data_IF_745931681882
#
_entry.id   IF_745931681882
#
_cell.length_a   1.000
_cell.length_b   1.000
_cell.length_c   1.000
_cell.angle_alpha   90.00
_cell.angle_beta   90.00
_cell.angle_gamma   90.00
#
_symmetry.space_group_name_H-M   'P 1'
#
loop_
_entity.id
_entity.type
_entity.pdbx_description
1 polymer ?
#
# COMPACT_ATOMS: atom_id res chain seq x y z
N UNK A 1 8.31 11.42 3.76
CA UNK A 1 7.96 9.94 3.45
C UNK A 1 7.85 8.75 2.18
N UNK A 2 7.81 7.70 2.44
CA UNK A 2 7.71 6.84 1.43
C UNK A 2 6.48 7.18 0.07
N UNK A 3 5.42 7.10 1.13
CA UNK A 3 4.24 7.60 0.23
C UNK A 3 3.69 8.82 -0.27
N UNK A 4 4.68 9.91 0.05
CA UNK A 4 4.51 11.42 -0.44
C UNK A 4 4.50 10.91 -1.89
N UNK A 5 5.50 10.80 -2.67
CA UNK A 5 5.61 10.56 -3.91
C UNK A 5 5.09 9.97 -4.48
N UNK A 6 4.55 8.93 -4.02
CA UNK A 6 3.11 7.92 -4.61
C UNK A 6 1.62 8.32 -4.58
N UNK A 7 1.81 9.33 -3.86
CA UNK A 7 0.29 10.12 -3.92
C UNK A 7 0.48 11.02 -4.32
N UNK A 8 1.52 11.90 -4.92
CA UNK A 8 1.72 12.89 -5.75
C UNK A 8 1.57 12.43 -7.12
N UNK A 9 2.26 11.23 -7.61
CA UNK A 9 1.86 10.71 -8.40
C UNK A 9 0.48 9.83 -9.01
N UNK A 10 0.16 9.29 -8.35
CA UNK A 10 -1.67 9.36 -8.33
C UNK A 10 -2.55 10.30 -8.48
N UNK A 11 -2.27 11.72 -7.75
CA UNK A 11 -3.33 12.59 -8.33
C UNK A 11 -2.47 13.53 -9.29
N UNK A 12 -1.70 13.13 -9.77
CA UNK A 12 -1.22 13.78 -11.02
C UNK A 12 -1.69 13.15 -12.62
N UNK A 13 -2.13 11.84 -12.06
CA UNK A 13 -2.57 10.79 -12.46
C UNK A 13 -3.93 10.86 -12.71
N UNK A 14 -4.97 11.29 -11.53
CA UNK A 14 -6.05 11.40 -11.96
C UNK A 14 -6.41 12.97 -12.42
N UNK A 15 -5.51 13.83 -12.12
CA UNK A 15 -5.97 15.42 -12.21
C UNK A 15 -4.73 15.72 -13.90
N UNK A 16 -4.98 15.15 -14.69
CA UNK A 16 -3.70 15.27 -15.50
C UNK A 16 -3.53 17.04 -16.63
N UNK A 17 -4.80 17.31 -15.94
CA UNK A 17 -5.07 18.71 -16.58
C UNK A 17 -4.56 19.71 -15.83
N UNK A 18 -4.49 19.66 -14.09
CA UNK A 18 -4.10 19.96 -13.31
C UNK A 18 -2.81 19.87 -12.32
N UNK A 19 -1.72 19.11 -12.77
CA UNK A 19 -1.07 17.63 -12.00
C UNK A 19 -0.63 18.63 -11.09
N UNK A 20 0.23 20.01 -11.30
CA UNK A 20 0.92 20.72 -10.43
C UNK A 20 -0.08 21.12 -9.02
N UNK A 21 -1.36 21.53 -9.43
CA UNK A 21 -2.17 22.06 -8.22
C UNK A 21 -2.39 20.51 -7.35
N UNK A 22 -3.07 19.71 -8.05
CA UNK A 22 -3.25 18.47 -7.87
C UNK A 22 -2.25 17.67 -6.58
N UNK A 23 -0.71 17.88 -7.11
CA UNK A 23 0.32 17.54 -6.22
C UNK A 23 0.27 17.95 -5.15
N UNK A 24 0.24 19.48 -5.57
CA UNK A 24 0.65 20.50 -4.05
C UNK A 24 -0.97 20.23 -3.44
N UNK A 25 -1.94 20.30 -3.46
CA UNK A 25 -3.16 19.60 -2.66
C UNK A 25 -2.99 18.68 -2.40
N UNK A 26 -2.72 17.04 -2.58
CA UNK A 26 -2.33 16.16 -1.97
C UNK A 26 -1.46 16.40 -0.66
N UNK A 27 -0.57 16.66 -0.99
CA UNK A 27 0.90 17.39 -0.10
C UNK A 27 0.34 18.17 0.96
N UNK A 28 -0.33 19.43 0.86
CA UNK A 28 -0.97 20.00 1.81
C UNK A 28 -1.41 19.19 2.32
N UNK A 29 -2.68 18.48 2.24
CA UNK A 29 -3.71 17.50 2.95
C UNK A 29 -2.74 16.71 3.79
N UNK A 30 -2.05 16.10 3.86
CA UNK A 30 -0.88 15.41 4.36
C UNK A 30 -0.04 16.05 5.62
N UNK A 31 0.50 17.57 4.82
CA UNK A 31 1.07 17.97 6.13
C UNK A 31 -0.01 18.37 6.95
N UNK A 32 -1.17 19.18 6.82
CA UNK A 32 -1.86 19.37 7.58
C UNK A 32 -2.33 18.53 8.67
N UNK A 33 -2.30 16.90 8.20
CA UNK A 33 -2.96 15.74 9.01
C UNK A 33 -1.75 15.34 10.07
N UNK A 34 -0.54 15.98 9.61
CA UNK A 34 0.87 15.74 10.11
C UNK A 34 0.69 16.86 11.55
N UNK A 35 0.71 18.26 10.72
CA UNK A 35 0.67 19.10 12.06
C UNK A 35 -0.70 18.91 13.29
N UNK A 36 -1.62 18.33 12.87
CA UNK A 36 -2.38 18.12 13.65
C UNK A 36 -2.19 17.30 14.87
N UNK A 37 -2.29 17.98 16.36
CA UNK A 37 -1.41 17.38 17.12
C UNK A 37 -2.57 15.54 17.98
N UNK A 38 -3.53 15.56 17.31
CA UNK A 38 -4.21 14.36 17.58
C UNK A 38 -4.41 13.04 16.71
N UNK A 39 -3.58 14.05 15.64
CA UNK A 39 -3.03 12.42 14.62
C UNK A 39 -1.35 12.22 14.69
N UNK A 40 -0.45 13.26 15.02
CA UNK A 40 0.64 12.89 15.05
C UNK A 40 0.96 12.77 13.04
N UNK A 41 2.56 12.65 13.43
CA UNK A 41 3.93 12.50 12.82
C UNK A 41 3.72 11.27 11.68
N UNK A 42 3.45 10.55 12.56
CA UNK A 42 3.28 8.97 12.04
C UNK A 42 2.09 8.42 11.83
N UNK A 43 1.72 8.04 10.51
CA UNK A 43 0.28 7.29 10.24
C UNK A 43 0.41 6.00 10.20
N UNK A 44 -0.66 5.40 10.48
CA UNK A 44 -0.75 3.86 10.65
C UNK A 44 -0.63 2.94 8.97
N UNK A 45 -0.05 2.16 8.95
CA UNK A 45 0.42 1.48 7.64
C UNK A 45 -1.20 1.28 6.97
N UNK A 46 -2.09 0.94 7.77
CA UNK A 46 -3.51 0.71 7.32
C UNK A 46 -3.73 1.91 6.61
N UNK A 47 -3.91 3.09 7.31
CA UNK A 47 -4.56 4.06 6.86
C UNK A 47 -3.75 4.59 5.35
N UNK A 48 -2.58 4.52 5.70
CA UNK A 48 -1.92 4.97 4.03
C UNK A 48 -2.26 4.27 3.06
N UNK A 49 -2.23 2.85 3.34
CA UNK A 49 -2.55 1.70 2.53
C UNK A 49 -3.84 1.92 1.74
N UNK A 50 -5.20 2.66 2.59
CA UNK A 50 -6.13 3.01 2.29
C UNK A 50 -6.30 3.86 1.30
N UNK A 51 -5.69 4.92 1.61
CA UNK A 51 -5.92 6.03 0.89
C UNK A 51 -5.13 5.82 -0.39
N UNK A 52 -4.35 5.35 -0.50
CA UNK A 52 -3.63 4.95 -1.73
C UNK A 52 -4.29 3.84 -3.02
N UNK A 53 -4.63 2.57 -2.21
CA UNK A 53 -5.25 1.98 -3.03
C UNK A 53 -6.39 2.46 -3.31
N UNK A 54 -7.25 3.22 -2.57
CA UNK A 54 -8.53 3.97 -3.26
C UNK A 54 -8.06 5.00 -4.31
N UNK A 55 -7.07 5.47 -4.20
CA UNK A 55 -7.07 6.63 -5.22
C UNK A 55 -6.69 5.83 -6.36
N UNK A 56 -5.61 4.12 -6.14
CA UNK A 56 -5.38 3.92 -7.63
C UNK A 56 -6.68 3.22 -8.14
N UNK A 57 -7.46 2.41 -7.42
CA UNK A 57 -8.42 2.47 -7.76
C UNK A 57 -9.01 3.41 -8.48
N UNK A 58 -9.93 4.80 -7.73
CA UNK A 58 -10.45 5.95 -8.61
C UNK A 58 -9.36 6.09 -9.62
N UNK A 59 -7.92 6.53 -9.85
CA UNK A 59 -7.89 6.52 -11.18
C UNK A 59 -7.72 5.54 -12.27
N UNK A 60 -7.99 4.22 -12.05
CA UNK A 60 -7.85 2.73 -13.09
C UNK A 60 -9.20 3.00 -13.68
N UNK A 61 -10.01 3.23 -12.76
CA UNK A 61 -11.75 3.39 -13.08
C UNK A 61 -12.23 4.61 -14.21
N UNK A 62 -11.02 5.70 -13.65
CA UNK A 62 -11.44 6.74 -14.29
C UNK A 62 -10.19 7.13 -15.39
N UNK A 63 -9.38 6.35 -15.62
CA UNK A 63 -8.18 6.41 -17.13
C UNK A 63 -7.96 7.20 -17.96
N UNK A 64 -9.45 7.43 -18.47
CA UNK A 64 -9.69 8.29 -19.52
C UNK A 64 -10.68 9.85 -18.94
N UNK A 65 -10.83 10.12 -17.81
CA UNK A 65 -11.74 10.95 -17.50
C UNK A 65 -10.94 12.49 -16.78
N UNK A 66 -10.52 13.36 -17.51
CA UNK A 66 -10.27 14.71 -16.29
C UNK A 66 -11.03 15.03 -15.39
N UNK A 67 -10.82 14.20 -14.15
CA UNK A 67 -11.24 14.86 -12.91
C UNK A 67 -11.02 16.35 -12.58
N UNK A 68 -11.72 16.92 -12.39
CA UNK A 68 -11.77 18.34 -12.05
C UNK A 68 -10.94 18.41 -10.07
N UNK A 69 -10.21 19.40 -9.99
CA UNK A 69 -9.28 19.52 -8.87
C UNK A 69 -10.51 19.57 -7.78
N UNK A 70 -11.22 20.44 -7.74
CA UNK A 70 -12.74 20.35 -6.73
C UNK A 70 -13.08 19.06 -6.08
N UNK A 71 -13.25 18.20 -7.67
CA UNK A 71 -13.86 16.83 -7.11
C UNK A 71 -13.17 16.47 -6.62
N UNK A 72 -11.54 15.76 -7.32
CA UNK A 72 -10.19 15.09 -6.43
C UNK A 72 -10.16 15.48 -5.30
N UNK A 73 -10.20 16.84 -4.86
CA UNK A 73 -9.48 17.36 -3.50
C UNK A 73 -10.74 16.89 -2.80
N UNK A 74 -12.03 17.05 -2.66
CA UNK A 74 -13.21 16.79 -1.77
C UNK A 74 -13.34 15.45 -1.77
N UNK A 75 -12.92 14.95 -2.95
CA UNK A 75 -12.80 12.86 -2.76
C UNK A 75 -11.43 12.88 -1.76
N UNK A 76 -10.33 12.98 -1.52
CA UNK A 76 -9.28 13.35 -1.31
C UNK A 76 -9.76 13.51 0.67
N UNK A 77 -10.19 14.41 0.59
CA UNK A 77 -10.53 15.03 2.25
C UNK A 77 -11.26 13.84 2.69
N UNK A 78 -12.55 12.81 1.85
CA UNK A 78 -13.38 12.28 2.32
C UNK A 78 -12.31 10.68 2.77
N UNK A 79 -11.80 10.56 2.15
CA UNK A 79 -10.62 9.08 1.59
C UNK A 79 -10.29 9.33 3.42
N UNK A 80 -9.23 11.13 3.16
CA UNK A 80 -8.58 10.83 4.76
C UNK A 80 -9.72 10.50 6.00
N UNK A 81 -10.56 11.82 6.04
CA UNK A 81 -11.53 11.12 7.15
C UNK A 81 -11.62 9.75 7.22
N UNK A 82 -12.36 9.03 6.33
CA UNK A 82 -12.80 7.40 6.15
C UNK A 82 -11.84 6.45 7.02
N UNK A 83 -10.83 6.62 6.34
CA UNK A 83 -9.36 6.00 6.48
C UNK A 83 -8.48 5.87 8.10
N UNK A 84 -8.97 7.49 8.19
CA UNK A 84 -8.30 8.13 9.94
C UNK A 84 -9.33 7.09 10.80
N UNK A 85 -10.72 7.42 10.96
CA UNK A 85 -11.39 6.45 11.82
C UNK A 85 -11.93 5.07 11.62
N UNK A 86 -10.77 4.42 10.72
CA UNK A 86 -10.78 3.08 10.46
C UNK A 86 -9.77 2.78 10.97
N UNK A 87 -8.88 3.03 10.76
CA UNK A 87 -7.18 2.98 11.45
C UNK A 87 -7.01 2.60 12.94
N UNK A 88 -7.66 4.30 13.58
CA UNK A 88 -7.54 4.39 14.42
C UNK A 88 -8.62 3.79 15.75
N UNK A 89 -7.98 3.39 16.99
CA UNK A 89 -9.30 2.80 18.12
C UNK A 89 -9.57 4.28 19.03
N UNK A 90 -9.50 5.16 18.45
CA UNK A 90 -9.82 6.59 18.89
C UNK A 90 -10.94 7.19 18.09
N UNK A 91 -11.52 7.67 19.01
CA UNK A 91 -13.19 8.50 18.40
C UNK A 91 -12.67 9.83 17.29
N UNK A 92 -12.50 9.27 16.33
CA UNK A 92 -11.87 10.23 15.36
C UNK A 92 -13.44 10.81 14.54
N UNK A 93 -13.65 12.19 14.69
CA UNK A 93 -14.90 12.42 14.12
C UNK A 93 -14.61 13.20 12.96
N UNK A 94 -15.42 13.97 12.17
CA UNK A 94 -15.73 15.22 10.84
C UNK A 94 -14.95 16.31 11.97
N UNK A 95 -15.36 16.78 12.68
CA UNK A 95 -14.68 18.40 13.57
C UNK A 95 -13.32 17.63 13.26
N UNK A 96 -12.48 16.73 13.60
CA UNK A 96 -11.46 17.01 13.70
C UNK A 96 -10.59 17.50 12.40
N UNK A 97 -11.26 17.61 11.46
CA UNK A 97 -10.59 18.03 9.81
C UNK A 97 -10.72 19.69 10.02
N UNK A 98 -11.76 20.57 10.56
CA UNK A 98 -12.12 21.72 10.26
C UNK A 98 -10.99 22.07 9.74
N UNK A 99 -9.40 22.09 10.40
CA UNK A 99 -8.56 23.01 9.88
C UNK A 99 -8.40 22.74 8.10
N UNK A 100 -8.97 22.07 7.47
CA UNK A 100 -8.68 21.26 5.95
C UNK A 100 -9.47 22.84 5.37
N UNK A 101 -10.67 22.58 5.46
CA UNK A 101 -11.34 24.17 5.59
C UNK A 101 -11.11 25.29 5.73
N UNK A 102 -10.56 25.53 6.44
CA UNK A 102 -9.71 26.71 7.04
C UNK A 102 -8.57 27.55 6.05
N UNK A 103 -7.66 26.17 5.70
CA UNK A 103 -6.66 26.23 4.92
C UNK A 103 -6.86 26.91 3.62
N UNK A 104 -6.52 28.14 3.71
CA UNK A 104 -6.48 29.04 2.01
C UNK A 104 -6.19 28.30 1.02
N UNK A 105 -4.94 27.51 0.48
CA UNK A 105 -4.18 26.75 -0.69
C UNK A 105 -5.21 25.89 -0.57
N UNK A 106 -5.87 24.92 0.19
CA UNK A 106 -7.20 24.37 -0.07
C UNK A 106 -8.65 24.67 -0.24
N UNK A 107 -8.60 25.58 0.42
CA UNK A 107 -10.32 26.13 0.61
C UNK A 107 -10.39 26.96 -1.56
N UNK A 108 -8.96 27.91 -1.98
CA UNK A 108 -9.39 28.26 -3.00
C UNK A 108 -9.68 26.68 -4.07
N UNK A 109 -8.79 26.11 -4.23
CA UNK A 109 -8.91 24.46 -5.17
C UNK A 109 -10.31 23.73 -5.10
N UNK A 110 -10.84 23.87 -3.82
CA UNK A 110 -11.91 22.61 -3.73
C UNK A 110 -13.91 23.91 -3.99
N UNK A 111 -13.45 25.09 -4.17
CA UNK A 111 -14.86 25.97 -4.55
C UNK A 111 -15.88 25.73 -3.89
N UNK A 112 -15.70 25.99 -2.70
CA UNK A 112 -16.89 25.49 -1.57
C UNK A 112 -17.37 26.59 -1.53
N UNK A 113 -17.20 27.49 -0.83
CA UNK A 113 -17.76 28.91 -0.71
C UNK A 113 -18.93 28.82 -0.41
N UNK A 114 -19.88 28.38 -1.98
CA UNK A 114 -21.11 28.43 -2.35
C UNK A 114 -21.96 27.45 -2.06
N UNK A 115 -21.29 26.60 -1.49
CA UNK A 115 -21.74 25.15 -0.87
C UNK A 115 -21.86 25.37 1.02
N UNK A 116 -20.55 26.43 1.31
CA UNK A 116 -20.62 27.00 2.79
C UNK A 116 -21.85 27.48 3.02
N UNK A 117 -22.17 28.73 1.96
CA UNK A 117 -22.79 29.82 2.20
C UNK A 117 -24.34 29.22 2.15
N UNK A 118 -24.75 28.34 1.15
CA UNK A 118 -26.14 27.68 1.25
C UNK A 118 -26.24 26.94 2.74
N UNK A 119 -25.49 26.18 3.21
CA UNK A 119 -25.45 25.53 4.66
C UNK A 119 -25.75 26.39 5.89
N UNK A 120 -24.61 27.45 5.57
CA UNK A 120 -25.32 28.65 6.43
C UNK A 120 -26.59 29.18 6.65
N UNK A 121 -27.21 29.60 5.14
CA UNK A 121 -28.13 29.99 4.97
C UNK A 121 -29.42 29.15 5.45
N UNK A 122 -29.20 27.48 5.30
CA UNK A 122 -30.16 26.65 5.63
C UNK A 122 -30.69 26.83 7.73
N UNK A 123 -29.46 27.00 8.05
CA UNK A 123 -28.82 27.08 9.16
C UNK A 123 -30.28 28.14 9.88
N UNK A 124 -29.75 29.49 9.22
CA UNK A 124 -30.36 31.03 9.33
C UNK A 124 -31.70 30.79 9.00
N UNK A 125 -32.30 29.91 8.31
CA UNK A 125 -33.96 29.97 7.63
C UNK A 125 -34.37 28.52 8.08
N UNK A 126 -33.56 28.16 9.41
CA UNK A 126 -34.48 26.59 10.02
C UNK A 126 -34.74 25.72 8.86
N UNK A 127 -34.06 25.53 8.26
CA UNK A 127 -34.07 24.77 7.79
C UNK A 127 -33.13 23.36 8.12
N UNK A 128 -32.11 23.63 8.25
CA UNK A 128 -31.27 23.21 9.50
C UNK A 128 -31.14 23.03 10.67
N UNK A 129 -31.39 21.90 11.78
CA UNK A 129 -31.72 22.59 13.28
C UNK A 129 -30.53 21.64 13.64
N UNK A 130 -29.57 22.56 14.76
CA UNK A 130 -28.74 22.18 15.46
C UNK A 130 -28.75 22.71 17.21
N UNK A 131 -28.95 21.73 18.18
CA UNK A 131 -29.39 22.19 19.55
C UNK A 131 -28.40 23.40 19.86
N UNK A 132 -27.37 23.58 19.96
CA UNK A 132 -26.70 25.09 20.27
C UNK A 132 -26.48 25.56 19.32
N UNK A 133 -27.44 26.13 18.51
CA UNK A 133 -27.86 27.14 17.43
C UNK A 133 -29.20 27.47 17.41
N UNK A 134 -29.86 28.47 18.32
CA UNK A 134 -31.21 28.80 17.63
C UNK A 134 -31.15 29.41 16.61
N UNK A 135 -31.74 29.56 15.90
CA UNK A 135 -32.25 30.10 14.42
C UNK A 135 -32.50 31.37 14.31
N UNK A 136 -31.95 32.28 13.37
CA UNK A 136 -32.44 34.18 13.70
C UNK A 136 -33.53 33.93 13.79
N UNK A 137 -34.68 33.63 13.02
CA UNK A 137 -36.09 33.65 12.71
C UNK A 137 -36.95 33.29 14.27
N UNK A 138 -36.28 32.33 15.33
CA UNK A 138 -36.78 32.54 16.69
C UNK A 138 -35.95 33.53 17.59
N UNK A 139 -35.49 34.03 17.50
CA UNK A 139 -34.38 35.09 18.01
C UNK A 139 -34.66 36.47 18.22
N UNK A 140 -35.67 36.78 20.00
CA UNK A 140 -35.96 37.82 19.78
C UNK A 140 -35.55 38.78 20.52
N UNK A 141 -34.19 38.37 21.32
CA UNK A 141 -33.33 39.59 21.88
C UNK A 141 -31.92 38.60 21.67
N UNK A 142 -30.88 39.51 20.66
CA UNK A 142 -29.74 39.35 20.26
C UNK A 142 -28.73 39.71 21.17
N UNK A 143 -28.52 39.14 22.65
CA UNK A 143 -26.97 39.72 23.37
C UNK A 143 -25.35 39.61 22.71
N UNK A 144 -25.76 38.63 21.96
CA UNK A 144 -24.40 38.75 20.73
C UNK A 144 -24.35 37.83 19.21
N UNK A 145 -25.15 38.25 18.23
CA UNK A 145 -25.16 37.82 16.81
C UNK A 145 -23.66 37.12 16.59
N UNK A 146 -22.89 38.05 16.49
CA UNK A 146 -21.57 37.44 16.53
C UNK A 146 -21.16 35.64 17.04
N UNK A 147 -21.64 35.42 17.88
CA UNK A 147 -21.22 34.22 18.60
C UNK A 147 -22.09 33.17 18.41
N UNK A 148 -23.47 33.48 17.36
CA UNK A 148 -24.10 32.50 16.67
C UNK A 148 -23.61 32.49 15.18
N UNK A 149 -23.13 33.82 14.84
CA UNK A 149 -22.68 33.53 13.08
C UNK A 149 -21.23 32.65 13.29
N UNK A 150 -20.35 32.85 14.12
CA UNK A 150 -19.06 31.98 14.40
C UNK A 150 -19.72 30.68 14.37
N UNK A 151 -20.61 30.35 15.53
CA UNK A 151 -21.07 28.95 15.64
C UNK A 151 -21.52 28.34 14.25
N UNK A 152 -22.60 29.05 13.57
CA UNK A 152 -23.30 28.84 11.82
C UNK A 152 -21.96 28.09 11.44
N UNK A 153 -20.84 29.17 11.50
CA UNK A 153 -19.49 28.67 10.58
C UNK A 153 -18.66 27.19 10.66
N UNK A 154 -18.68 27.21 11.66
CA UNK A 154 -18.16 25.96 12.34
C UNK A 154 -19.10 24.86 11.78
N UNK A 155 -20.16 24.77 12.58
CA UNK A 155 -21.27 23.75 12.20
C UNK A 155 -21.31 23.58 10.18
N UNK A 156 -21.11 24.72 9.58
CA UNK A 156 -21.56 24.16 8.31
C UNK A 156 -20.19 23.81 7.69
N UNK A 157 -18.62 23.95 8.61
CA UNK A 157 -17.69 22.99 7.90
C UNK A 157 -17.95 21.90 8.22
N UNK A 158 -18.60 21.18 9.51
CA UNK A 158 -18.59 19.99 10.03
C UNK A 158 -19.58 19.65 8.99
N UNK A 159 -20.87 20.43 8.30
CA UNK A 159 -21.97 18.97 7.47
C UNK A 159 -21.51 19.10 6.70
N UNK A 160 -20.19 20.17 5.55
CA UNK A 160 -19.78 20.06 4.71
C UNK A 160 -18.81 18.98 4.85
N UNK A 161 -18.03 18.33 5.44
CA UNK A 161 -17.25 17.34 5.84
C UNK A 161 -17.92 16.08 5.56
N UNK A 162 -19.12 15.96 6.38
CA UNK A 162 -19.85 14.89 6.66
C UNK A 162 -20.67 14.38 5.27
N UNK A 163 -20.97 15.65 4.14
CA UNK A 163 -21.24 15.45 3.10
C UNK A 163 -20.10 14.77 2.15
N UNK A 164 -18.64 15.06 2.16
CA UNK A 164 -17.52 14.28 1.73
C UNK A 164 -17.22 13.16 2.31
N UNK A 165 -17.21 12.81 3.50
CA UNK A 165 -17.20 11.71 4.01
C UNK A 165 -18.52 10.45 3.17
N UNK A 166 -19.61 11.09 3.49
CA UNK A 166 -20.39 10.28 2.89
C UNK A 166 -20.50 9.76 1.41
N UNK A 167 -20.16 11.04 0.92
CA UNK A 167 -19.80 10.81 -0.72
C UNK A 167 -18.95 9.76 -1.15
N UNK A 168 -17.98 10.02 -0.17
CA UNK A 168 -16.98 9.20 -0.60
C UNK A 168 -16.86 7.71 0.08
N UNK A 169 -17.83 7.39 0.80
CA UNK A 169 -18.22 6.14 1.47
C UNK A 169 -18.99 5.34 0.18
N UNK A 170 -19.60 6.11 -0.58
CA UNK A 170 -20.82 5.65 -1.57
C UNK A 170 -19.76 5.48 -2.36
N UNK A 171 -18.72 5.95 -2.81
CA UNK A 171 -17.86 5.89 -3.72
C UNK A 171 -16.82 4.62 -3.58
N UNK A 172 -16.79 4.44 -2.34
CA UNK A 172 -16.01 2.94 -1.79
C UNK A 172 -16.77 2.26 -1.73
N UNK A 173 -18.48 1.94 -2.60
CA UNK A 173 -19.43 0.86 -2.32
C UNK A 173 -19.98 0.49 -0.86
N UNK A 174 -19.52 1.50 0.37
CA UNK A 174 -19.33 1.77 1.86
C UNK A 174 -18.53 0.29 2.16
N UNK A 175 -17.44 -0.25 1.32
CA UNK A 175 -16.27 -1.06 1.80
C UNK A 175 -15.10 -0.69 1.45
N UNK A 176 -14.17 -0.38 3.10
CA UNK A 176 -13.28 -0.11 3.25
C UNK A 176 -12.43 -1.02 3.77
N UNK A 177 -12.25 -2.61 3.44
CA UNK A 177 -11.36 -3.20 3.49
C UNK A 177 -10.33 -3.31 2.73
N UNK A 178 -9.00 -3.53 2.65
CA UNK A 178 -8.06 -3.68 1.69
C UNK A 178 -7.67 -5.03 1.75
N UNK A 179 -7.18 -5.48 0.43
CA UNK A 179 -7.21 -7.03 0.22
C UNK A 179 -5.28 -6.93 -0.46
N UNK A 180 -4.02 -7.49 0.86
CA UNK A 180 -2.80 -7.76 0.22
C UNK A 180 -2.88 -7.67 -0.65
N UNK A 181 -3.38 -8.31 -1.90
CA UNK A 181 -3.11 -8.58 -3.31
C UNK A 181 -3.38 -6.96 -4.06
N UNK A 182 -4.22 -6.36 -3.58
CA UNK A 182 -4.32 -5.20 -4.06
C UNK A 182 -3.04 -4.01 -3.99
N UNK A 183 -2.88 -3.85 -2.71
CA UNK A 183 -1.79 -3.40 -2.42
C UNK A 183 -0.51 -4.02 -3.44
N UNK A 184 -0.08 -5.11 -3.38
CA UNK A 184 0.98 -5.51 -3.89
C UNK A 184 1.23 -5.36 -5.56
N UNK A 185 -0.47 -5.42 -6.24
CA UNK A 185 -0.99 -4.94 -7.48
C UNK A 185 -0.33 -3.51 -7.51
N UNK A 186 -0.74 -2.42 -6.93
CA UNK A 186 -0.99 -1.16 -6.17
C UNK A 186 0.88 -0.81 -6.51
N UNK A 187 1.24 -1.18 -5.19
CA UNK A 187 3.06 -1.05 -5.14
C UNK A 187 3.84 -1.23 -6.15
N UNK A 188 3.36 -2.53 -6.71
CA UNK A 188 4.14 -2.62 -8.16
C UNK A 188 4.13 -1.71 -9.58
N UNK A 189 2.52 -1.57 -9.69
CA UNK A 189 2.42 -0.55 -10.79
C UNK A 189 2.96 0.30 -10.61
N UNK A 190 2.98 1.38 -9.23
CA UNK A 190 3.25 2.69 -9.16
C UNK A 190 4.63 2.38 -8.74
N UNK A 191 6.05 1.64 -7.91
CA UNK A 191 7.31 1.91 -8.06
C UNK A 191 7.39 1.58 -9.43
N UNK A 192 6.93 1.07 -10.48
CA UNK A 192 7.76 0.67 -11.68
C UNK A 192 7.60 2.30 -12.58
N UNK A 193 6.72 2.85 -12.27
CA UNK A 193 6.67 4.18 -12.68
C UNK A 193 7.12 5.56 -12.25
N UNK A 194 8.16 5.22 -10.89
CA UNK A 194 8.51 6.18 -10.44
C UNK A 194 10.08 6.16 -10.59
N UNK A 195 10.82 6.94 -10.29
CA UNK A 195 12.54 7.13 -10.29
C UNK A 195 13.05 6.56 -9.15
N UNK A 196 12.93 7.27 -7.82
CA UNK A 196 13.34 6.94 -6.41
C UNK A 196 13.19 5.82 -5.95
N UNK A 197 12.75 4.45 -6.76
CA UNK A 197 12.20 3.33 -6.52
C UNK A 197 13.00 2.77 -4.58
N UNK A 198 14.46 2.53 -5.11
CA UNK A 198 15.26 2.09 -4.00
C UNK A 198 15.10 2.86 -2.64
N UNK A 199 14.94 4.25 -2.49
CA UNK A 199 14.70 4.99 -1.45
C UNK A 199 12.85 4.59 -1.02
N UNK A 200 12.43 4.67 -1.98
CA UNK A 200 10.81 4.31 -1.66
C UNK A 200 10.73 2.70 -0.76
N UNK A 201 11.18 1.62 -1.37
CA UNK A 201 11.17 0.41 -1.34
C UNK A 201 12.13 0.27 0.37
N UNK A 202 12.98 1.37 0.64
CA UNK A 202 13.85 1.03 1.87
C UNK A 202 12.99 2.02 2.77
N UNK A 203 12.53 2.80 2.82
CA UNK A 203 11.91 3.60 3.77
C UNK A 203 10.16 2.86 3.97
N UNK A 204 10.02 2.23 3.09
CA UNK A 204 8.66 1.15 3.49
C UNK A 204 9.14 0.27 3.83
N UNK A 205 10.13 -0.87 4.07
CA UNK A 205 10.49 -1.69 4.14
C UNK A 205 10.74 -1.42 5.87
N UNK A 206 11.58 -0.28 6.23
CA UNK A 206 11.62 0.05 7.92
C UNK A 206 10.64 0.75 8.15
N UNK A 207 9.36 1.07 7.73
CA UNK A 207 8.07 1.45 8.32
C UNK A 207 7.51 0.47 8.48
N UNK A 208 7.32 -0.69 7.84
CA UNK A 208 6.81 -1.76 8.17
C UNK A 208 7.33 -2.62 9.12
N UNK A 209 8.20 -2.20 9.28
CA UNK A 209 9.53 -3.93 10.41
C UNK A 209 8.87 -3.88 11.86
N UNK A 210 8.41 -3.01 12.64
CA UNK A 210 7.65 -3.00 13.77
C UNK A 210 6.64 -3.91 14.26
N UNK A 211 5.89 -3.96 12.14
CA UNK A 211 4.85 -4.77 12.89
C UNK A 211 5.11 -6.41 12.10
N UNK A 212 6.20 -6.69 11.95
CA UNK A 212 6.79 -7.95 11.73
C UNK A 212 6.47 -8.80 12.94
N UNK A 213 5.45 -10.38 12.68
CA UNK A 213 5.63 -11.17 13.39
C UNK A 213 3.82 -11.05 13.95
N UNK A 214 3.29 -9.98 13.68
CA UNK A 214 1.85 -9.29 13.95
C UNK A 214 0.88 -9.22 12.98
N UNK A 215 1.12 -9.71 12.01
CA UNK A 215 0.27 -10.17 10.76
C UNK A 215 1.13 -10.74 9.79
N UNK A 216 0.22 -12.02 9.48
CA UNK A 216 1.37 -12.82 8.36
C UNK A 216 1.01 -11.90 6.79
N UNK A 217 0.36 -10.80 6.28
CA UNK A 217 0.26 -9.93 5.50
C UNK A 217 1.72 -9.37 5.55
N UNK A 218 1.51 -8.67 6.31
CA UNK A 218 2.67 -7.61 6.71
C UNK A 218 3.57 -8.25 6.49
N UNK A 219 4.12 -9.77 7.17
CA UNK A 219 5.11 -10.44 6.80
C UNK A 219 5.67 -11.01 5.93
N UNK A 220 4.49 -11.41 5.08
CA UNK A 220 5.02 -11.57 3.16
C UNK A 220 5.07 -10.53 2.78
N UNK A 221 4.59 -8.86 2.79
CA UNK A 221 5.00 -8.12 2.26
C UNK A 221 6.37 -7.42 2.50
N UNK A 222 7.21 -7.39 3.74
CA UNK A 222 8.54 -6.99 4.91
C UNK A 222 8.91 -8.08 4.05
N UNK A 223 9.06 -9.56 3.76
CA UNK A 223 10.11 -10.42 3.19
C UNK A 223 10.12 -9.82 1.62
N UNK A 224 9.35 -9.52 0.99
CA UNK A 224 8.94 -9.07 -0.38
C UNK A 224 10.00 -7.88 -0.76
N UNK A 225 9.70 -6.79 0.11
CA UNK A 225 10.12 -5.19 -0.11
C UNK A 225 11.96 -6.10 0.41
N UNK A 226 12.08 -6.46 1.28
CA UNK A 226 13.54 -7.15 1.57
C UNK A 226 14.51 -7.64 0.80
N UNK A 227 13.96 -8.59 -0.28
CA UNK A 227 14.35 -9.44 -1.44
C UNK A 227 14.36 -7.97 -2.53
N UNK A 228 13.39 -6.86 -2.78
CA UNK A 228 13.73 -6.09 -3.72
C UNK A 228 15.19 -5.42 -3.84
N UNK A 229 15.18 -5.03 -2.23
CA UNK A 229 16.18 -3.82 -1.65
C UNK A 229 17.31 -4.88 -1.99
N UNK A 230 17.43 -5.95 -1.95
CA UNK A 230 18.30 -6.77 -2.03
C UNK A 230 19.27 -6.68 -3.76
N UNK A 231 18.60 -6.97 -4.26
CA UNK A 231 18.60 -7.05 -5.94
C UNK A 231 18.59 -5.31 -5.98
N UNK A 232 18.57 -4.21 -5.56
CA UNK A 232 17.98 -2.81 -5.88
C UNK A 232 19.56 -3.09 -5.14
N UNK A 233 20.04 -3.19 -4.56
CA UNK A 233 21.76 -2.97 -3.89
C UNK A 233 22.93 -3.20 -4.74
N UNK A 234 22.75 -4.45 -5.54
CA UNK A 234 23.40 -5.39 -5.88
C UNK A 234 24.05 -4.78 -7.26
N UNK A 235 22.77 -4.07 -7.75
CA UNK A 235 22.86 -3.57 -9.30
C UNK A 235 23.66 -2.63 -9.24
N UNK A 236 24.20 -1.95 -8.18
CA UNK A 236 25.34 -0.65 -7.91
C UNK A 236 26.90 -0.69 -8.24
N UNK A 237 27.66 -1.77 -9.03
CA UNK A 237 28.51 -1.63 -10.07
C UNK A 237 28.50 -0.96 -10.43
N UNK A 238 30.22 0.14 -10.10
CA UNK A 238 30.61 1.31 -11.00
C UNK A 238 31.00 1.68 -12.26
N UNK A 239 30.92 0.76 -13.35
CA UNK A 239 30.73 0.49 -14.36
C UNK A 239 29.86 0.04 -15.07
N UNK A 240 28.70 0.03 -15.15
CA UNK A 240 28.27 0.79 -16.30
C UNK A 240 26.74 1.65 -16.30
N UNK A 241 27.00 2.56 -16.42
CA UNK A 241 25.80 3.90 -16.52
C UNK A 241 25.51 3.14 -18.07
N UNK A 242 24.03 2.70 -18.26
CA UNK A 242 23.25 2.98 -19.15
C UNK A 242 21.94 2.02 -18.86
N UNK A 243 20.67 2.89 -18.22
CA UNK A 243 19.14 3.00 -18.46
C UNK A 243 18.68 1.37 -18.70
N UNK A 244 18.93 0.59 -17.75
CA UNK A 244 18.07 -0.55 -17.15
C UNK A 244 17.13 -0.27 -16.17
N UNK A 245 16.17 -0.03 -16.18
CA UNK A 245 15.10 0.34 -14.82
C UNK A 245 14.91 -0.79 -14.45
N UNK A 246 15.13 -1.46 -13.26
CA UNK A 246 15.38 -2.62 -12.44
C UNK A 246 13.68 -2.58 -12.49
N UNK A 247 13.21 -4.00 -12.73
CA UNK A 247 11.30 -3.90 -12.56
C UNK A 247 11.31 -4.37 -11.30
N UNK A 248 10.90 -3.79 -10.24
CA UNK A 248 10.08 -4.10 -8.88
C UNK A 248 8.73 -5.13 -9.63
N UNK A 249 9.33 -6.42 -8.06
CA UNK A 249 8.27 -7.08 -8.39
C UNK A 249 7.80 -8.01 -7.07
N UNK A 250 7.03 -7.25 -6.52
CA UNK A 250 6.93 -7.99 -4.87
C UNK A 250 5.55 -8.78 -5.33
N UNK A 251 5.70 -9.50 -4.52
CA UNK A 251 4.92 -10.84 -4.46
C UNK A 251 4.67 -11.55 -3.05
N UNK A 252 3.00 -11.35 -2.88
CA UNK A 252 3.01 -12.02 -1.47
C UNK A 252 2.93 -13.63 -1.53
N UNK A 253 4.35 -13.87 -1.22
CA UNK A 253 4.87 -15.38 -0.54
C UNK A 253 3.92 -15.01 0.66
N UNK A 254 2.78 -16.39 0.42
CA UNK A 254 2.36 -16.04 1.84
C UNK A 254 3.91 -16.35 3.08
N UNK A 255 3.53 -15.42 4.04
CA UNK A 255 4.12 -15.47 4.86
C UNK A 255 4.96 -16.81 5.84
N UNK A 256 6.00 -17.41 5.80
CA UNK A 256 6.02 -18.31 6.76
C UNK A 256 5.58 -18.04 8.35
N UNK A 257 4.39 -18.58 8.61
CA UNK A 257 4.49 -18.29 10.13
C UNK A 257 5.49 -19.95 10.57
N UNK A 258 6.64 -19.08 10.52
CA UNK A 258 7.34 -20.23 11.15
C UNK A 258 7.15 -20.50 12.41
N UNK A 259 6.20 -19.68 12.88
CA UNK A 259 5.50 -20.65 14.22
C UNK A 259 4.77 -21.46 14.40
N UNK A 260 4.19 -21.84 12.86
CA UNK A 260 2.83 -22.98 12.82
C UNK A 260 3.71 -23.67 11.47
N UNK A 261 4.83 -23.76 11.40
CA UNK A 261 5.62 -25.18 10.43
C UNK A 261 5.61 -26.17 12.00
N UNK A 262 5.41 -27.70 12.08
CA UNK A 262 5.71 -28.61 13.52
C UNK A 262 7.45 -28.42 13.13
N UNK A 263 7.72 -27.65 14.11
CA UNK A 263 9.17 -27.23 14.17
C UNK A 263 10.08 -26.77 13.50
N UNK A 264 10.65 -25.77 13.46
CA UNK A 264 11.86 -24.91 12.99
C UNK A 264 13.04 -26.16 12.30
N UNK A 265 13.00 -26.22 11.56
CA UNK A 265 14.00 -27.28 10.93
C UNK A 265 14.68 -25.85 10.12
N UNK A 266 15.64 -25.68 10.24
CA UNK A 266 16.79 -24.41 9.05
C UNK A 266 17.33 -25.11 8.29
N UNK A 267 17.17 -26.95 8.12
CA UNK A 267 17.39 -27.42 6.98
C UNK A 267 16.52 -27.20 5.83
N UNK A 268 14.83 -27.70 6.62
CA UNK A 268 14.15 -27.13 5.10
C UNK A 268 13.60 -26.02 4.73
N UNK A 269 14.08 -24.86 5.63
CA UNK A 269 14.06 -23.31 5.08
C UNK A 269 15.42 -23.43 3.94
N UNK A 270 16.51 -23.85 4.76
CA UNK A 270 17.58 -23.86 3.23
C UNK A 270 17.24 -24.65 1.83
N UNK A 271 16.51 -25.77 2.23
CA UNK A 271 16.24 -26.40 0.85
C UNK A 271 15.17 -26.08 0.46
N UNK A 272 14.73 -24.96 0.70
CA UNK A 272 13.74 -24.26 0.27
C UNK A 272 13.94 -22.80 -1.03
N UNK A 273 15.18 -22.58 0.05
CA UNK A 273 15.89 -21.34 -0.86
C UNK A 273 16.61 -21.76 -1.60
N UNK A 274 17.02 -22.99 -1.89
CA UNK A 274 17.84 -23.82 -2.73
C UNK A 274 16.76 -23.90 -4.55
N UNK A 275 15.62 -24.41 -4.11
CA UNK A 275 14.93 -24.92 -4.81
C UNK A 275 13.98 -23.64 -5.27
N UNK A 276 13.58 -22.41 -4.40
CA UNK A 276 13.13 -21.32 -4.98
C UNK A 276 14.02 -20.91 -6.15
N UNK A 277 15.65 -20.83 -6.14
CA UNK A 277 16.47 -20.39 -6.96
C UNK A 277 17.21 -20.72 -7.93
N UNK A 278 16.50 -22.00 -7.88
CA UNK A 278 16.70 -22.98 -9.25
C UNK A 278 15.47 -22.85 -10.04
N UNK A 279 14.32 -22.48 -9.66
CA UNK A 279 12.78 -22.23 -10.45
C UNK A 279 13.17 -20.63 -10.85
N UNK A 280 14.01 -19.88 -10.29
CA UNK A 280 14.09 -18.33 -10.80
C UNK A 280 15.08 -18.24 -11.80
N UNK A 281 16.08 -19.60 -11.86
CA UNK A 281 17.61 -19.44 -12.83
C UNK A 281 16.95 -19.36 -14.31
N UNK A 282 15.76 -20.04 -14.67
CA UNK A 282 14.85 -19.81 -16.14
C UNK A 282 14.54 -18.66 -16.33
N UNK A 283 13.81 -17.51 -15.73
CA UNK A 283 13.03 -16.31 -15.59
C UNK A 283 13.75 -15.29 -16.73
N UNK A 284 15.52 -15.19 -16.14
CA UNK A 284 16.44 -14.86 -16.62
C UNK A 284 17.10 -15.00 -17.77
N UNK A 285 16.46 -16.10 -18.32
CA UNK A 285 17.92 -16.17 -19.53
C UNK A 285 16.60 -15.74 -21.15
N UNK A 286 15.98 -14.75 -21.08
CA UNK A 286 16.16 -14.27 -22.38
C UNK A 286 17.09 -12.94 -23.01
N UNK A 287 18.51 -13.54 -22.80
CA UNK A 287 19.67 -12.50 -23.28
C UNK A 287 21.01 -12.97 -22.64
N UNK A 288 21.70 -13.81 -23.44
CA UNK A 288 23.44 -13.85 -23.08
C UNK A 288 24.12 -14.69 -23.34
N UNK A 289 24.51 -14.79 -24.63
CA UNK A 289 25.46 -15.83 -25.54
C UNK A 289 26.39 -15.61 -24.65
N UNK A 290 26.96 -16.84 -24.29
CA UNK A 290 28.63 -16.92 -23.31
C UNK A 290 28.40 -17.37 -21.81
N UNK A 291 27.81 -18.13 -21.97
CA UNK A 291 28.67 -18.65 -20.41
C UNK A 291 28.03 -19.64 -20.28
N UNK A 292 28.04 -20.91 -19.61
CA UNK A 292 27.70 -22.47 -19.41
C UNK A 292 26.68 -22.32 -19.16
N UNK A 293 25.66 -23.09 -20.31
CA UNK A 293 24.59 -23.01 -20.33
C UNK A 293 23.72 -24.31 -19.49
N UNK A 294 23.35 -23.70 -18.00
CA UNK A 294 22.51 -24.26 -17.32
C UNK A 294 21.03 -24.57 -17.23
N UNK A 295 21.17 -25.68 -17.66
CA UNK A 295 19.45 -26.29 -17.86
C UNK A 295 18.50 -26.14 -16.76
N UNK A 296 17.47 -25.89 -16.76
CA UNK A 296 16.80 -25.44 -15.91
C UNK A 296 15.28 -25.98 -16.66
N UNK A 297 15.10 -27.32 -16.58
CA UNK A 297 13.97 -27.27 -17.46
C UNK A 297 12.29 -28.13 -16.81
N UNK A 298 12.41 -28.08 -15.13
CA UNK A 298 11.36 -28.99 -14.66
C UNK A 298 11.44 -27.52 -12.94
N UNK A 299 11.31 -26.27 -13.72
CA UNK A 299 10.55 -25.02 -12.80
C UNK A 299 9.16 -25.32 -12.46
N UNK A 300 8.42 -25.31 -13.14
CA UNK A 300 6.83 -25.58 -12.80
C UNK A 300 6.79 -27.09 -11.79
N UNK A 301 7.70 -27.92 -11.81
CA UNK A 301 7.41 -29.38 -11.10
C UNK A 301 8.26 -29.01 -9.68
N UNK A 302 9.44 -28.62 -9.94
CA UNK A 302 9.71 -27.48 -8.76
C UNK A 302 9.08 -26.68 -7.86
N UNK A 303 8.26 -25.49 -8.33
CA UNK A 303 7.61 -25.15 -7.76
C UNK A 303 6.61 -25.28 -7.03
N UNK A 304 5.42 -26.37 -7.86
CA UNK A 304 5.03 -27.43 -7.74
C UNK A 304 5.20 -27.99 -5.89
N UNK A 305 6.04 -28.59 -6.13
CA UNK A 305 7.05 -28.96 -4.43
C UNK A 305 7.43 -27.46 -3.27
N UNK A 306 7.71 -26.62 -4.04
CA UNK A 306 8.26 -25.48 -2.82
C UNK A 306 6.48 -25.01 -2.34
N UNK A 307 5.73 -25.26 -3.14
CA UNK A 307 4.10 -24.96 -2.56
C UNK A 307 3.82 -25.99 -1.98
N UNK A 308 3.90 -27.11 -2.08
CA UNK A 308 3.43 -27.98 -1.02
C UNK A 308 4.57 -28.06 -0.19
N UNK A 309 5.59 -27.82 0.59
CA UNK A 309 6.50 -27.36 1.31
C UNK A 309 5.35 -26.44 2.16
N UNK A 310 5.22 -25.18 1.46
CA UNK A 310 4.57 -23.89 1.80
C UNK A 310 3.22 -24.39 2.35
N UNK A 311 2.42 -25.31 2.35
CA UNK A 311 1.10 -25.62 2.38
C UNK A 311 1.65 -26.68 4.20
N UNK A 312 2.72 -26.59 4.66
CA UNK A 312 3.02 -27.95 5.47
C UNK A 312 2.23 -29.43 5.02
N UNK A 313 2.79 -29.57 3.52
CA UNK A 313 2.64 -30.91 2.99
C UNK A 313 3.46 -31.95 3.44
N UNK A 314 4.68 -31.03 3.24
CA UNK A 314 6.35 -31.88 2.77
C UNK A 314 7.35 -31.10 4.36
N UNK A 315 6.94 -31.78 5.20
CA UNK A 315 7.49 -31.15 5.96
C UNK A 315 8.83 -32.05 7.03
N UNK A 316 9.71 -33.03 6.13
CA UNK A 316 10.73 -33.49 6.14
C UNK A 316 11.49 -33.80 4.97
N UNK A 317 13.03 -33.96 4.97
CA UNK A 317 14.03 -33.52 4.14
C UNK A 317 13.70 -34.83 3.21
N UNK A 318 13.15 -36.02 3.90
CA UNK A 318 13.01 -37.39 3.11
C UNK A 318 12.32 -37.09 2.34
N UNK A 319 10.52 -36.52 2.53
CA UNK A 319 9.17 -36.16 2.19
C UNK A 319 9.61 -35.11 0.60
N UNK A 320 10.61 -34.18 1.27
CA UNK A 320 10.76 -33.42 -0.36
C UNK A 320 11.67 -33.99 -1.20
N UNK A 321 12.91 -34.79 -0.66
CA UNK A 321 13.89 -35.33 -1.72
C UNK A 321 12.31 -36.50 -2.30
N UNK A 322 12.00 -37.28 -1.86
CA UNK A 322 11.39 -37.97 -2.52
C UNK A 322 9.98 -37.61 -3.50
N UNK A 323 9.71 -36.07 -3.24
CA UNK A 323 9.14 -35.41 -4.72
C UNK A 323 9.57 -34.91 -5.28
N UNK A 324 11.15 -34.82 -5.16
CA UNK A 324 11.99 -34.13 -6.38
C UNK A 324 12.92 -35.20 -6.83
N UNK A 325 12.49 -36.57 -6.86
CA UNK A 325 12.67 -38.01 -7.35
C UNK A 325 12.39 -38.42 -8.06
N UNK A 326 10.79 -38.21 -8.49
CA UNK A 326 9.50 -38.28 -8.79
C UNK A 326 9.67 -37.23 -10.20
N UNK A 327 10.39 -36.42 -10.66
CA UNK A 327 10.63 -35.39 -11.30
C UNK A 327 11.51 -36.23 -12.59
N UNK A 328 11.19 -36.61 -13.85
CA UNK A 328 11.63 -37.35 -15.06
C UNK A 328 12.14 -36.56 -15.65
N UNK A 329 14.12 -37.00 -14.91
CA UNK A 329 14.87 -35.27 -15.53
C UNK A 329 15.88 -36.20 -16.77
N UNK A 330 15.60 -35.95 -17.98
CA UNK A 330 16.04 -36.80 -19.39
C UNK A 330 17.19 -36.37 -19.38
N UNK A 331 17.69 -35.13 -18.98
CA UNK A 331 19.05 -34.21 -19.32
C UNK A 331 19.64 -34.12 -18.13
N UNK A 332 20.73 -34.76 -18.05
CA UNK A 332 21.86 -35.29 -17.25
C UNK A 332 22.22 -33.93 -16.64
N UNK A 333 22.65 -32.88 -17.48
CA UNK A 333 23.05 -31.55 -17.25
C UNK A 333 22.89 -30.83 -16.67
N UNK A 334 20.93 -31.01 -16.33
CA UNK A 334 19.90 -30.18 -14.90
C UNK A 334 20.77 -30.10 -13.99
N UNK A 335 20.47 -28.35 -13.91
CA UNK A 335 20.79 -28.38 -12.12
C UNK A 335 20.45 -28.75 -11.14
N UNK A 336 18.94 -29.54 -11.59
CA UNK A 336 18.43 -30.15 -10.57
C UNK A 336 18.95 -31.52 -9.94
N UNK A 337 19.64 -31.77 -11.30
CA UNK A 337 20.61 -33.30 -10.35
C UNK A 337 21.77 -32.84 -9.31
N UNK A 338 22.17 -31.79 -9.61
CA UNK A 338 23.46 -31.04 -8.92
C UNK A 338 22.74 -31.19 -6.95
N UNK A 339 21.70 -30.47 -7.43
CA UNK A 339 20.48 -29.56 -6.70
C UNK A 339 20.49 -30.81 -5.43
N UNK A 340 19.58 -31.82 -5.90
CA UNK A 340 19.66 -33.40 -5.15
C UNK A 340 20.40 -33.72 -5.22
N UNK A 341 21.67 -34.06 -5.55
CA UNK A 341 22.81 -34.46 -4.86
C UNK A 341 23.35 -33.77 -3.54
N UNK A 342 23.36 -32.15 -3.78
CA UNK A 342 23.59 -31.76 -2.80
C UNK A 342 23.20 -31.83 -1.09
N UNK A 343 22.12 -31.98 -1.81
CA UNK A 343 20.89 -32.58 -0.38
C UNK A 343 20.97 -33.52 0.13
N UNK A 344 21.40 -34.12 -0.64
CA UNK A 344 21.52 -36.21 -0.38
C UNK A 344 23.03 -36.00 0.33
N UNK A 345 23.74 -35.31 -0.52
CA UNK A 345 25.10 -35.07 0.07
C UNK A 345 25.22 -34.44 1.62
N UNK A 346 24.65 -33.47 2.31
CA UNK A 346 24.91 -32.49 3.43
C UNK A 346 24.20 -33.47 4.48
N UNK A 347 23.02 -34.68 4.07
CA UNK A 347 22.27 -35.49 5.00
C UNK A 347 23.25 -36.64 5.35
N UNK A 348 24.20 -36.98 4.69
CA UNK A 348 25.35 -38.11 5.08
C UNK A 348 26.17 -38.13 5.97
N UNK A 349 26.71 -36.17 5.79
CA UNK A 349 27.31 -35.97 6.89
C UNK A 349 26.99 -35.73 8.48
N UNK A 350 25.68 -35.80 8.51
CA UNK A 350 24.61 -35.46 9.50
C UNK A 350 24.64 -36.77 10.18
N UNK A 351 24.60 -37.98 9.58
CA UNK A 351 24.14 -39.44 9.80
C UNK A 351 25.44 -39.79 10.46
N UNK A 352 26.41 -39.27 10.64
CA UNK A 352 28.11 -39.70 11.15
C UNK A 352 28.40 -38.86 12.51
N UNK A 353 27.87 -37.99 12.81
CA UNK A 353 27.48 -38.08 14.10
C UNK A 353 26.86 -38.15 15.00
#
# INVERSE_FOLDING_TARGET
MWYDTLLEYLSEKICPSNKEKARLLISQLFKLLKENPDFGEKFEPEFIFGVMVALYDYSTNHGNQNVSLDKFGKYCIGLIMVFSKISEDLSVYCSDFINFLSDKTILQELKIEGELAKIRKDYLEKKRIHPDVTPFIDQKDVENPFKIYSRIGELAKIDLLKQFESHTLACLNFSVKIQAEKIVSMLNDLLNHIKNQQVIVSELYQDLLPYKGKDDLFDALIFSLKRELKKLTHNVSPKTQLSSKTKINLVLVPGLKLDHLPRYNPEIVSICEKLENYVFNESNKKGLFFSAKNYCNHTKEVNEIVQKIFKGDLLTIEAILHELAKINIENHKDELILLIKELQSERACIRKL
#
